data_IF_248128519340
#
_entry.id   IF_248128519340
#
_cell.length_a   1.000
_cell.length_b   1.000
_cell.length_c   1.000
_cell.angle_alpha   90.00
_cell.angle_beta   90.00
_cell.angle_gamma   90.00
#
_symmetry.space_group_name_H-M   'P 1'
#
loop_
_entity.id
_entity.type
_entity.pdbx_description
1 polymer ?
#
# COMPACT_ATOMS: atom_id res chain seq x y z
N UNK A 1 -3.94 -1.51 -4.01
CA UNK A 1 -4.49 -0.13 -5.00
C UNK A 1 -3.41 0.13 -5.09
N UNK A 2 -2.32 0.23 -4.34
CA UNK A 2 -0.90 0.62 -5.18
C UNK A 2 -0.12 -0.98 -5.55
N UNK A 3 0.86 -0.96 -6.84
CA UNK A 3 1.76 -1.84 -7.16
C UNK A 3 3.16 -1.59 -7.27
N UNK A 4 3.74 -1.82 -6.22
CA UNK A 4 5.25 -2.31 -6.44
C UNK A 4 5.46 -0.92 -6.20
N UNK A 5 5.03 0.21 -5.62
CA UNK A 5 5.98 1.68 -5.74
C UNK A 5 6.26 1.87 -4.37
N UNK A 6 6.42 0.60 -3.25
CA UNK A 6 7.63 0.90 -2.15
C UNK A 6 9.01 0.82 -2.80
N UNK A 7 9.74 0.92 -3.88
CA UNK A 7 10.92 1.31 -3.90
C UNK A 7 10.91 2.65 -3.94
N UNK A 8 9.92 3.22 -5.26
CA UNK A 8 9.91 4.87 -5.22
C UNK A 8 9.69 5.79 -4.55
N UNK A 9 8.81 5.17 -3.06
CA UNK A 9 8.48 5.69 -2.02
C UNK A 9 9.52 5.52 -1.39
N UNK A 10 10.47 4.76 -1.24
CA UNK A 10 11.82 5.41 -0.86
C UNK A 10 12.71 5.97 -1.33
N UNK A 11 12.92 6.22 -2.64
CA UNK A 11 13.68 6.62 -3.15
C UNK A 11 13.44 8.52 -3.11
N UNK A 12 11.65 8.46 -2.84
CA UNK A 12 11.02 10.11 -2.86
C UNK A 12 11.15 10.37 -1.44
N UNK A 13 11.43 9.43 -0.45
CA UNK A 13 11.18 10.21 0.49
C UNK A 13 10.40 10.20 1.22
N UNK A 14 10.68 11.39 2.05
CA UNK A 14 8.63 11.93 2.96
C UNK A 14 7.19 11.97 2.43
N UNK A 15 7.77 12.35 0.70
CA UNK A 15 6.75 12.73 -0.24
C UNK A 15 6.33 11.37 -0.89
N UNK A 16 6.92 10.62 -0.94
CA UNK A 16 6.50 8.91 -0.93
C UNK A 16 5.66 8.22 -0.53
N UNK A 17 6.30 8.32 0.86
CA UNK A 17 4.99 8.13 2.32
C UNK A 17 4.19 9.05 2.40
N UNK A 18 4.05 9.98 2.29
CA UNK A 18 2.91 11.27 2.60
C UNK A 18 1.83 10.66 1.31
N UNK A 19 2.26 10.12 0.01
CA UNK A 19 1.37 9.58 -1.14
C UNK A 19 0.71 8.08 -0.66
N UNK A 20 1.89 7.73 -0.41
CA UNK A 20 0.94 6.09 -0.28
C UNK A 20 0.11 6.17 1.21
N UNK A 21 0.15 7.12 2.52
CA UNK A 21 -0.76 7.15 3.10
C UNK A 21 -2.11 7.64 2.52
N UNK A 22 -1.87 8.75 1.61
CA UNK A 22 -3.23 9.21 1.01
C UNK A 22 -3.94 8.55 -0.04
N UNK A 23 -3.09 7.17 -0.71
CA UNK A 23 -3.86 6.27 -1.28
C UNK A 23 -4.56 5.23 -0.40
N UNK A 24 -3.67 4.66 0.41
CA UNK A 24 -4.40 3.42 1.62
C UNK A 24 -5.50 4.14 1.69
N UNK A 25 -5.72 5.73 1.99
CA UNK A 25 -7.16 6.39 3.27
C UNK A 25 -7.97 6.44 2.30
N UNK A 26 -7.73 6.91 0.99
CA UNK A 26 -8.52 6.53 -0.07
C UNK A 26 -9.15 5.45 -0.51
N UNK A 27 -8.86 4.44 -0.63
CA UNK A 27 -9.13 3.05 -0.72
C UNK A 27 -9.52 2.71 0.65
N UNK A 28 -9.72 3.25 1.72
CA UNK A 28 -10.69 2.57 2.76
C UNK A 28 -12.10 3.24 2.88
N UNK A 29 -11.41 4.96 2.57
CA UNK A 29 -12.99 5.57 2.32
C UNK A 29 -13.68 4.92 1.63
N UNK A 30 -13.58 4.23 -0.03
CA UNK A 30 -14.41 3.76 -0.79
C UNK A 30 -15.32 2.70 -0.39
N UNK A 31 -14.87 2.01 0.99
CA UNK A 31 -16.21 1.16 1.93
C UNK A 31 -16.59 -0.17 1.30
N UNK A 32 -15.41 -0.61 0.53
CA UNK A 32 -15.97 -1.25 -0.44
C UNK A 32 -16.49 -2.81 0.26
N UNK A 33 -16.23 -2.79 1.62
CA UNK A 33 -16.47 -4.14 2.88
C UNK A 33 -15.46 -5.61 2.30
N UNK A 34 -14.67 -5.19 1.91
CA UNK A 34 -13.72 -6.08 1.65
C UNK A 34 -12.16 -5.40 1.59
N UNK A 35 -10.98 -6.02 2.67
CA UNK A 35 -9.68 -6.03 2.50
C UNK A 35 -8.87 -5.16 1.05
N UNK A 36 -8.17 -4.36 1.58
CA UNK A 36 -7.43 -3.54 0.36
C UNK A 36 -5.78 -3.75 0.37
N UNK A 37 -5.11 -4.40 -0.07
CA UNK A 37 -3.53 -4.89 -0.71
C UNK A 37 -2.85 -3.67 -0.97
N UNK A 38 -1.73 -3.77 -0.54
CA UNK A 38 -0.33 -2.76 -1.44
C UNK A 38 0.57 -3.43 -1.67
N UNK A 39 0.88 -4.31 -2.80
CA UNK A 39 1.91 -4.70 -3.61
C UNK A 39 3.04 -4.32 -3.14
N UNK A 40 4.66 -5.35 -2.28
CA UNK A 40 5.73 -5.11 -2.19
C UNK A 40 6.33 -3.65 -1.38
N UNK A 41 4.92 -3.34 -0.51
CA UNK A 41 4.96 -2.05 0.56
C UNK A 41 5.23 -2.71 1.42
N UNK A 42 6.67 -2.70 2.39
CA UNK A 42 6.88 -2.51 3.35
C UNK A 42 5.94 -2.51 4.83
N UNK A 43 5.72 -1.02 4.39
CA UNK A 43 5.11 0.21 5.24
C UNK A 43 3.62 0.31 5.26
N UNK A 44 2.60 -0.77 4.68
CA UNK A 44 1.70 -0.46 4.20
C UNK A 44 0.76 0.15 5.52
N UNK A 45 0.53 1.51 5.08
CA UNK A 45 -0.79 1.57 6.12
C UNK A 45 -1.74 1.25 6.71
N UNK A 46 -1.93 1.10 7.66
CA UNK A 46 -3.24 0.41 8.22
C UNK A 46 -4.56 0.78 7.41
N UNK A 47 -5.57 0.21 7.60
CA UNK A 47 -6.17 -1.21 7.46
C UNK A 47 -5.43 -1.55 5.93
N UNK A 48 -4.75 -1.46 5.48
CA UNK A 48 -4.56 -2.13 3.90
C UNK A 48 -3.16 -2.90 4.63
N UNK A 49 -3.81 -4.15 3.88
CA UNK A 49 -2.39 -5.55 3.98
C UNK A 49 -1.77 -5.20 3.45
N UNK A 50 -0.07 -5.10 3.99
CA UNK A 50 0.95 -5.02 2.92
C UNK A 50 1.02 -6.63 2.85
N UNK A 51 1.22 -7.10 1.39
CA UNK A 51 1.43 -8.84 0.90
C UNK A 51 2.95 -8.67 0.84
N UNK A 52 3.72 -8.16 1.36
CA UNK A 52 5.80 -9.10 1.65
C UNK A 52 5.95 -10.04 2.10
N UNK A 53 4.66 -10.17 3.08
CA UNK A 53 5.13 -10.76 4.03
C UNK A 53 3.88 -12.61 3.85
N UNK A 54 3.08 -12.40 2.83
CA UNK A 54 2.39 -13.24 2.03
C UNK A 54 3.07 -13.76 0.58
N UNK A 55 2.84 -14.69 0.77
CA UNK A 55 3.48 -15.21 -0.83
C UNK A 55 2.39 -15.73 -1.49
N UNK A 56 1.89 -14.64 -2.08
CA UNK A 56 0.93 -14.79 -3.01
C UNK A 56 1.50 -13.88 -4.39
N UNK A 57 1.73 -15.72 -5.17
CA UNK A 57 2.05 -14.93 -6.68
C UNK A 57 1.24 -14.64 -7.33
N UNK A 58 0.36 -13.47 -6.65
CA UNK A 58 -0.26 -12.49 -7.85
C UNK A 58 0.57 -10.79 -7.64
N UNK A 59 1.93 -11.02 -7.00
CA UNK A 59 2.78 -10.03 -6.35
C UNK A 59 3.87 -10.79 -6.45
#
# INVERSE_FOLDING_TARGET
>A
IENEYGAQSKMLGPVGYNYMSWAAKMAVEMGTGVPWVMCKEDDAPDPVVSILTLHFKGC
#
